data_IF_014933255310
#
_entry.id   IF_014933255310
#
_cell.length_a   1.000
_cell.length_b   1.000
_cell.length_c   1.000
_cell.angle_alpha   90.00
_cell.angle_beta   90.00
_cell.angle_gamma   90.00
#
_symmetry.space_group_name_H-M   'P 1'
#
loop_
_entity.id
_entity.type
_entity.pdbx_description
1 polymer ?
#
# COMPACT_ATOMS: atom_id res chain seq x y z
N UNK A 1 -11.93 -20.41 2.88
CA UNK A 1 -10.98 -19.64 3.06
C UNK A 1 -11.69 -18.55 2.39
N UNK A 2 -11.95 -17.57 3.44
CA UNK A 2 -12.24 -16.16 3.36
C UNK A 2 -12.03 -15.56 1.36
N UNK A 3 -13.09 -14.93 0.61
CA UNK A 3 -13.10 -14.43 -0.48
C UNK A 3 -12.38 -13.07 -0.38
N UNK A 4 -11.91 -12.68 0.85
CA UNK A 4 -10.90 -11.45 1.08
C UNK A 4 -9.42 -11.92 -0.03
N UNK A 5 -9.58 -10.67 -0.89
CA UNK A 5 -8.42 -10.16 -1.57
C UNK A 5 -7.09 -9.99 -0.84
N UNK A 6 -6.13 -10.62 -1.57
CA UNK A 6 -4.45 -10.92 -0.50
C UNK A 6 -3.97 -10.12 -2.00
N UNK A 7 -3.30 -9.10 -1.88
CA UNK A 7 -2.64 -8.82 -3.26
C UNK A 7 -1.05 -8.64 -2.64
N UNK A 8 -0.36 -9.18 -4.10
CA UNK A 8 0.99 -8.98 -3.98
C UNK A 8 1.97 -7.58 -4.22
N UNK A 9 2.36 -6.54 -3.32
CA UNK A 9 2.42 -5.60 -3.49
C UNK A 9 3.74 -5.50 -4.12
N UNK A 10 3.72 -3.88 -4.79
CA UNK A 10 4.75 -3.91 -6.00
C UNK A 10 6.17 -3.54 -5.14
N UNK A 11 6.24 -3.28 -3.48
CA UNK A 11 7.50 -3.36 -2.85
C UNK A 11 8.05 -4.71 -2.85
N UNK A 12 7.94 -6.10 -3.47
CA UNK A 12 8.71 -7.50 -3.22
C UNK A 12 9.14 -7.17 -4.51
N UNK A 13 9.48 -6.62 -5.22
CA UNK A 13 10.39 -6.60 -6.22
C UNK A 13 11.69 -5.13 -5.73
N UNK A 14 13.02 -6.10 -6.48
CA UNK A 14 14.31 -5.76 -6.29
C UNK A 14 14.32 -4.37 -6.99
N UNK A 15 14.99 -3.46 -6.15
CA UNK A 15 15.32 -1.99 -7.17
C UNK A 15 14.49 -1.02 -7.71
N UNK A 16 15.20 -0.03 -7.55
CA UNK A 16 14.73 1.36 -8.36
C UNK A 16 15.49 2.01 -9.41
N UNK A 17 14.89 1.40 -10.86
CA UNK A 17 13.64 0.91 -11.18
C UNK A 17 13.42 -0.32 -10.51
N UNK A 18 12.70 -1.13 -10.59
CA UNK A 18 12.00 -2.55 -10.12
C UNK A 18 12.84 -3.23 -11.55
N UNK A 19 13.35 -4.76 -11.02
CA UNK A 19 13.84 -5.56 -11.90
C UNK A 19 12.35 -6.52 -13.22
N UNK A 20 11.26 -6.54 -12.53
CA UNK A 20 10.20 -7.03 -13.04
C UNK A 20 9.34 -6.07 -13.76
N UNK A 21 9.05 -6.22 -14.62
CA UNK A 21 7.57 -5.01 -15.37
C UNK A 21 6.51 -5.14 -14.39
N UNK A 22 5.53 -4.60 -14.60
CA UNK A 22 3.79 -4.20 -14.60
C UNK A 22 3.35 -5.26 -14.86
N UNK A 23 3.45 -6.13 -16.01
CA UNK A 23 2.87 -7.31 -16.46
C UNK A 23 2.92 -8.40 -15.53
N UNK A 24 4.71 -8.32 -15.31
CA UNK A 24 5.04 -9.76 -15.21
C UNK A 24 4.79 -9.73 -13.65
N UNK A 25 4.87 -9.08 -13.10
CA UNK A 25 4.57 -8.41 -11.11
C UNK A 25 2.87 -9.34 -11.42
N UNK A 26 2.38 -8.88 -12.27
CA UNK A 26 0.44 -9.76 -12.15
C UNK A 26 0.42 -10.70 -12.61
N UNK A 27 1.39 -11.88 -13.35
CA UNK A 27 1.69 -12.57 -13.85
C UNK A 27 2.42 -13.99 -12.61
N UNK A 28 3.42 -13.37 -11.80
CA UNK A 28 4.05 -14.21 -10.65
C UNK A 28 3.14 -14.12 -9.18
N UNK A 29 2.14 -12.64 -9.09
CA UNK A 29 1.59 -12.65 -8.42
C UNK A 29 0.13 -14.12 -8.75
N UNK A 30 -0.22 -14.30 -9.48
CA UNK A 30 -1.26 -15.34 -9.73
C UNK A 30 -0.27 -16.46 -10.42
N UNK A 31 1.01 -17.14 -10.23
CA UNK A 31 1.65 -18.40 -10.63
C UNK A 31 2.57 -18.59 -8.74
N UNK A 32 2.15 -17.52 -8.00
CA UNK A 32 2.58 -17.82 -6.56
C UNK A 32 1.15 -17.89 -6.09
N UNK A 33 -0.10 -17.70 -6.31
CA UNK A 33 -1.12 -18.07 -6.11
C UNK A 33 -1.75 -16.73 -5.19
N UNK A 34 -1.46 -15.36 -5.38
CA UNK A 34 -2.12 -14.47 -5.08
C UNK A 34 -3.42 -13.95 -6.07
N UNK A 35 -4.34 -13.65 -4.99
CA UNK A 35 -5.65 -13.09 -5.93
C UNK A 35 -6.15 -11.85 -6.39
N UNK A 36 -5.06 -10.93 -5.95
CA UNK A 36 -5.13 -9.27 -6.32
C UNK A 36 -2.89 -9.21 -6.54
N UNK A 37 -3.20 -8.23 -6.93
CA UNK A 37 -2.01 -7.09 -7.22
C UNK A 37 -1.53 -6.04 -6.55
N UNK A 38 -0.64 -5.30 -5.64
CA UNK A 38 -0.67 -3.78 -6.17
C UNK A 38 0.56 -3.54 -7.39
N UNK A 39 0.14 -2.23 -7.79
CA UNK A 39 1.26 -2.08 -8.82
C UNK A 39 2.49 -0.81 -8.73
N UNK A 40 3.53 -0.70 -8.50
CA UNK A 40 3.93 0.69 -8.68
C UNK A 40 4.34 1.40 -10.03
N UNK A 41 3.76 2.51 -10.18
CA UNK A 41 3.11 3.45 -11.42
C UNK A 41 4.05 4.59 -11.03
N UNK A 42 5.55 4.72 -12.13
CA UNK A 42 6.07 5.36 -11.85
C UNK A 42 6.41 5.92 -13.66
N UNK A 43 5.41 7.30 -13.90
CA UNK A 43 5.13 7.40 -15.76
C UNK A 43 6.57 7.58 -15.98
N UNK A 44 7.28 7.21 -17.10
CA UNK A 44 8.48 7.21 -18.16
C UNK A 44 9.59 6.41 -17.13
N UNK A 45 9.46 5.87 -16.26
CA UNK A 45 10.26 4.79 -15.29
C UNK A 45 9.72 3.79 -15.76
N UNK A 46 8.71 3.28 -15.35
CA UNK A 46 8.53 1.56 -15.29
C UNK A 46 7.06 1.29 -16.08
N UNK A 47 6.41 3.07 -16.14
CA UNK A 47 5.50 2.81 -16.91
C UNK A 47 5.46 3.91 -18.16
N UNK A 48 5.46 3.06 -19.31
CA UNK A 48 5.21 3.82 -20.75
C UNK A 48 4.25 3.84 -21.29
N UNK A 49 3.78 4.30 -22.60
CA UNK A 49 2.88 4.11 -23.23
C UNK A 49 1.94 3.07 -23.77
N UNK A 50 2.57 1.50 -23.80
CA UNK A 50 1.83 0.39 -23.84
C UNK A 50 1.94 -0.14 -22.53
N UNK A 51 2.57 0.04 -21.40
CA UNK A 51 2.38 -0.66 -20.17
C UNK A 51 1.38 -1.18 -19.74
N UNK A 52 -0.10 0.23 -19.94
CA UNK A 52 -1.52 -0.28 -19.32
C UNK A 52 -1.79 -1.16 -19.82
N UNK A 53 -1.91 -1.26 -21.61
CA UNK A 53 -2.38 -2.41 -22.11
C UNK A 53 -1.61 -3.77 -22.07
N UNK A 54 -0.53 -3.65 -21.60
CA UNK A 54 0.20 -5.16 -21.13
C UNK A 54 -0.28 -5.85 -19.67
N UNK A 55 -0.46 -4.86 -18.63
CA UNK A 55 -0.56 -5.19 -17.39
C UNK A 55 -2.71 -5.42 -17.91
N UNK A 56 -3.30 -4.58 -18.57
CA UNK A 56 -4.78 -4.98 -18.45
C UNK A 56 -5.01 -6.66 -19.58
N UNK A 57 -4.16 -6.74 -20.27
CA UNK A 57 -4.12 -7.88 -20.88
C UNK A 57 -3.42 -9.47 -19.65
N UNK A 58 -2.20 -8.90 -19.04
CA UNK A 58 -1.92 -9.81 -17.65
C UNK A 58 -2.88 -10.26 -16.64
N UNK A 59 -3.72 -9.19 -16.21
CA UNK A 59 -4.93 -9.23 -15.65
C UNK A 59 -6.06 -9.68 -16.29
N UNK A 60 -6.34 -10.06 -17.87
CA UNK A 60 -7.48 -10.60 -18.02
C UNK A 60 -7.17 -11.93 -18.18
N UNK A 61 -5.91 -12.62 -18.73
CA UNK A 61 -5.09 -13.58 -18.61
C UNK A 61 -5.27 -14.16 -17.28
N UNK A 62 -4.76 -13.91 -16.39
CA UNK A 62 -5.02 -14.16 -14.91
C UNK A 62 -5.81 -14.09 -14.42
N UNK A 63 -7.30 -13.86 -14.34
CA UNK A 63 -8.28 -12.77 -14.04
C UNK A 63 -8.27 -12.24 -12.41
N UNK A 64 -6.83 -11.63 -11.80
CA UNK A 64 -6.27 -11.28 -10.60
C UNK A 64 -6.97 -9.54 -10.72
N UNK A 65 -7.02 -8.98 -9.81
CA UNK A 65 -7.49 -7.58 -9.66
C UNK A 65 -6.48 -7.01 -9.20
N UNK A 66 -6.36 -5.64 -9.59
CA UNK A 66 -5.65 -4.89 -9.43
C UNK A 66 -5.82 -4.08 -7.87
N UNK A 67 -5.43 -4.24 -7.28
CA UNK A 67 -6.16 -3.44 -5.51
C UNK A 67 -5.62 -2.29 -5.41
N UNK A 68 -4.57 -1.81 -5.87
CA UNK A 68 -4.26 -0.39 -5.69
C UNK A 68 -3.07 0.10 -6.46
N UNK A 69 -2.50 0.83 -6.58
CA UNK A 69 -1.31 1.60 -7.63
C UNK A 69 -0.71 2.64 -6.59
N UNK A 70 0.59 2.82 -6.38
CA UNK A 70 1.32 3.34 -5.67
C UNK A 70 2.51 4.11 -6.34
N UNK A 71 2.89 5.15 -5.83
CA UNK A 71 2.98 6.16 -4.56
C UNK A 71 2.40 7.43 -5.42
N UNK A 72 1.26 8.41 -4.93
CA UNK A 72 1.35 9.79 -5.06
C UNK A 72 1.62 10.15 -3.81
N UNK A 73 3.12 11.03 -4.14
CA UNK A 73 3.32 12.08 -2.72
C UNK A 73 3.66 13.41 -2.41
N UNK A 74 2.36 13.81 -2.06
CA UNK A 74 2.32 15.29 -2.25
C UNK A 74 3.24 15.92 -1.25
N UNK A 75 4.30 16.91 -2.29
CA UNK A 75 5.38 17.37 -2.07
C UNK A 75 5.58 18.96 -1.23
N UNK A 76 5.71 19.71 -0.77
CA UNK A 76 5.61 21.14 0.05
C UNK A 76 5.81 22.01 -1.50
N UNK A 77 4.90 22.68 -1.27
CA UNK A 77 4.45 23.81 -2.53
C UNK A 77 3.04 24.38 -2.45
N UNK A 78 2.10 23.29 -1.94
CA UNK A 78 0.59 23.56 -1.95
C UNK A 78 0.36 23.75 -3.71
N UNK A 79 0.78 22.70 -4.69
CA UNK A 79 0.28 23.32 -6.32
C UNK A 79 0.44 21.76 -6.12
N UNK A 80 -1.76 21.36 -7.19
CA UNK A 80 -1.52 19.97 -7.96
C UNK A 80 -0.14 19.66 -8.31
N UNK A 81 0.21 18.52 -8.90
CA UNK A 81 1.15 17.93 -9.73
C UNK A 81 0.58 17.43 -11.12
N UNK A 82 0.45 17.60 -12.01
CA UNK A 82 -0.20 16.66 -13.32
C UNK A 82 0.62 15.38 -13.34
N UNK A 83 1.04 15.21 -12.02
CA UNK A 83 2.09 13.35 -12.59
C UNK A 83 0.87 13.00 -11.69
N UNK A 84 0.55 13.61 -10.49
CA UNK A 84 -0.35 12.88 -9.80
C UNK A 84 -1.53 12.52 -10.36
N UNK A 85 -2.28 13.27 -11.13
CA UNK A 85 -3.29 12.55 -11.82
C UNK A 85 -3.37 11.92 -13.06
N UNK A 86 -1.76 11.64 -13.41
CA UNK A 86 -1.53 11.21 -14.60
C UNK A 86 -1.27 9.60 -14.33
N UNK A 87 -0.68 9.48 -12.79
CA UNK A 87 -0.81 8.08 -11.92
C UNK A 87 -2.69 7.87 -11.78
N UNK A 88 -3.54 8.51 -11.64
CA UNK A 88 -4.48 8.18 -11.14
C UNK A 88 -5.25 7.58 -12.55
N UNK A 89 -4.85 8.25 -13.33
CA UNK A 89 -5.37 8.06 -14.92
C UNK A 89 -4.81 6.81 -15.17
N UNK A 90 -3.43 6.19 -15.03
CA UNK A 90 -3.03 4.72 -15.56
C UNK A 90 -3.66 4.14 -14.14
N UNK A 91 -4.03 3.65 -13.27
CA UNK A 91 -4.26 3.58 -12.59
C UNK A 91 -6.04 2.90 -12.87
N UNK A 92 -6.54 4.13 -13.51
CA UNK A 92 -8.00 3.67 -13.44
C UNK A 92 -7.87 2.66 -15.29
N UNK A 93 -7.21 3.04 -16.26
CA UNK A 93 -6.84 2.35 -17.25
C UNK A 93 -6.23 1.09 -17.08
N UNK A 94 -6.27 0.52 -16.17
CA UNK A 94 -5.79 -0.61 -15.80
C UNK A 94 -7.02 -1.39 -14.50
N UNK A 95 -8.14 -0.76 -13.98
CA UNK A 95 -9.29 -1.06 -12.73
C UNK A 95 -8.77 -1.06 -11.56
N UNK A 96 -7.61 -0.67 -11.33
CA UNK A 96 -7.55 -0.30 -9.98
C UNK A 96 -8.04 0.06 -9.15
N UNK A 97 -8.23 -0.48 -7.57
CA UNK A 97 -9.38 0.06 -6.82
C UNK A 97 -9.06 1.08 -5.84
N UNK A 98 -7.75 1.52 -5.79
CA UNK A 98 -7.43 2.16 -5.08
C UNK A 98 -6.26 3.12 -5.31
N UNK A 99 -5.65 4.11 -5.24
CA UNK A 99 -4.50 4.66 -4.99
C UNK A 99 -3.87 4.81 -4.00
N UNK A 100 -2.69 5.02 -3.08
CA UNK A 100 -1.78 5.29 -2.25
C UNK A 100 -1.45 6.80 -2.19
N UNK A 101 -1.52 7.32 -1.16
CA UNK A 101 -1.31 8.88 -1.05
C UNK A 101 -0.50 9.28 -0.07
N UNK A 102 0.54 9.85 -0.05
CA UNK A 102 1.01 10.40 1.35
C UNK A 102 1.41 11.72 1.17
N UNK A 103 1.51 12.14 2.24
CA UNK A 103 2.13 13.97 2.01
C UNK A 103 2.92 14.40 3.37
N UNK A 104 4.04 15.67 2.42
CA UNK A 104 4.86 15.79 2.80
C UNK A 104 4.82 17.42 3.06
N UNK A 105 3.80 17.91 2.74
CA UNK A 105 3.04 19.79 2.52
C UNK A 105 2.97 19.77 3.74
N UNK A 106 3.46 20.59 4.33
CA UNK A 106 3.55 21.48 6.07
C UNK A 106 2.16 21.91 6.54
N UNK A 107 1.37 22.47 5.49
CA UNK A 107 0.24 23.42 5.62
C UNK A 107 -0.75 22.54 5.07
N UNK A 108 -1.32 22.15 6.80
CA UNK A 108 -2.53 20.58 6.67
C UNK A 108 -3.47 21.09 5.85
N UNK A 109 -4.20 22.25 5.59
CA UNK A 109 -5.07 23.06 4.83
C UNK A 109 -5.09 23.13 3.10
N UNK A 110 -3.65 22.98 3.22
CA UNK A 110 -3.46 22.68 1.81
C UNK A 110 -3.28 21.46 1.67
N UNK A 111 -2.79 20.61 2.40
CA UNK A 111 -3.13 18.81 2.29
C UNK A 111 -4.08 18.72 1.99
N UNK A 112 -5.74 18.96 2.66
CA UNK A 112 -6.78 18.67 2.61
C UNK A 112 -7.49 19.24 1.34
N UNK A 113 -7.05 20.37 0.34
CA UNK A 113 -7.30 20.92 -0.40
C UNK A 113 -6.74 19.63 -1.88
N UNK A 114 -5.64 19.54 -1.84
CA UNK A 114 -4.64 18.86 -2.52
C UNK A 114 -5.39 17.22 -2.47
N UNK A 115 -5.60 16.76 -1.14
CA UNK A 115 -6.46 15.66 -1.45
C UNK A 115 -7.67 15.43 -1.54
N UNK A 116 -8.76 16.64 -1.36
CA UNK A 116 -9.88 16.72 -2.21
C UNK A 116 -9.75 16.16 -3.98
N UNK A 117 -8.77 17.19 -4.09
CA UNK A 117 -8.38 17.22 -5.54
C UNK A 117 -8.27 15.98 -6.05
N UNK A 118 -7.50 14.70 -5.43
CA UNK A 118 -7.27 13.90 -5.94
C UNK A 118 -8.94 12.83 -5.69
N UNK A 119 -8.96 13.40 -4.54
CA UNK A 119 -10.52 12.38 -4.36
C UNK A 119 -11.68 12.38 -5.74
N UNK A 120 -11.42 13.55 -6.05
CA UNK A 120 -11.88 14.02 -7.14
C UNK A 120 -11.54 12.77 -8.61
N UNK A 121 -10.35 12.91 -9.11
CA UNK A 121 -9.91 12.84 -9.41
C UNK A 121 -9.99 11.05 -9.42
N UNK A 122 -9.55 10.54 -8.32
CA UNK A 122 -9.75 8.60 -8.21
C UNK A 122 -11.10 8.61 -8.44
N UNK A 123 -12.15 9.18 -8.03
CA UNK A 123 -13.91 8.96 -7.76
C UNK A 123 -14.09 8.64 -9.64
N UNK A 124 -13.61 9.53 -10.51
CA UNK A 124 -13.68 9.48 -12.26
C UNK A 124 -12.85 8.26 -12.43
N UNK A 125 -11.63 7.93 -12.53
CA UNK A 125 -11.27 6.95 -12.50
C UNK A 125 -11.65 5.51 -11.72
N UNK A 126 -13.01 5.73 -10.96
CA UNK A 126 -13.57 4.51 -10.16
C UNK A 126 -12.28 3.50 -9.32
N UNK A 127 -11.67 4.76 -8.51
CA UNK A 127 -10.44 4.38 -7.46
C UNK A 127 -11.07 5.10 -5.95
N UNK A 128 -10.31 5.04 -5.39
CA UNK A 128 -10.31 5.53 -3.97
C UNK A 128 -8.49 6.18 -3.44
N UNK A 129 -9.07 7.23 -3.27
CA UNK A 129 -7.74 8.09 -2.92
C UNK A 129 -7.14 7.43 -1.09
N UNK A 130 -6.22 6.88 -0.71
CA UNK A 130 -6.15 6.36 0.56
C UNK A 130 -5.23 6.88 0.97
N UNK A 131 -5.17 7.93 1.91
CA UNK A 131 -3.91 8.83 3.17
C UNK A 131 -3.34 8.01 4.02
N UNK A 132 -1.90 7.56 3.29
CA UNK A 132 -1.50 7.04 4.57
C UNK A 132 -1.14 7.59 5.99
N UNK A 133 -0.23 7.76 6.93
CA UNK A 133 0.33 8.42 7.41
C UNK A 133 1.47 7.70 7.96
N UNK A 134 2.51 8.31 7.82
CA UNK A 134 4.07 7.98 8.05
C UNK A 134 4.90 9.03 9.10
N UNK A 135 5.28 8.56 9.95
CA UNK A 135 5.99 9.34 10.76
C UNK A 135 7.21 10.51 9.68
N UNK A 136 7.81 10.01 8.81
CA UNK A 136 8.88 10.81 7.82
C UNK A 136 8.14 11.87 7.11
N UNK A 137 7.04 12.15 7.11
CA UNK A 137 5.66 12.99 6.41
C UNK A 137 5.28 14.00 7.19
N UNK A 138 4.36 14.89 6.72
CA UNK A 138 3.39 15.75 7.30
C UNK A 138 2.11 15.42 7.84
N UNK A 139 1.80 14.20 7.39
CA UNK A 139 0.73 13.53 7.94
C UNK A 139 1.09 12.22 8.63
N UNK A 140 1.69 12.66 9.60
CA UNK A 140 2.50 11.76 10.90
C UNK A 140 2.10 10.57 11.39
N UNK A 141 0.88 10.94 12.16
CA UNK A 141 0.08 9.95 12.56
C UNK A 141 -1.12 9.48 11.95
N UNK A 142 -2.06 8.53 12.77
CA UNK A 142 -3.57 8.31 12.33
C UNK A 142 -4.52 9.68 12.33
N UNK A 143 -4.40 10.31 13.94
CA UNK A 143 -5.00 11.61 14.17
C UNK A 143 -4.97 12.31 12.62
N UNK A 144 -3.92 12.89 12.12
CA UNK A 144 -3.56 14.15 11.36
C UNK A 144 -4.49 13.36 10.23
N UNK A 145 -4.57 12.03 9.79
CA UNK A 145 -4.78 11.15 8.64
C UNK A 145 -6.57 11.60 8.96
N UNK A 146 -6.93 11.10 10.38
CA UNK A 146 -8.31 11.46 10.27
C UNK A 146 -8.58 12.88 10.38
N UNK A 147 -8.22 13.43 10.97
CA UNK A 147 -8.53 15.39 10.30
C UNK A 147 -8.62 15.79 8.58
N UNK A 148 -7.58 15.08 8.39
CA UNK A 148 -7.55 15.40 6.73
C UNK A 148 -8.90 14.38 6.11
N UNK A 149 -9.13 13.59 6.09
CA UNK A 149 -10.21 12.70 5.55
C UNK A 149 -11.28 13.14 6.17
N UNK A 150 -11.81 13.80 7.16
CA UNK A 150 -12.69 14.10 8.25
C UNK A 150 -13.23 15.11 7.57
N UNK A 151 -12.18 15.87 7.56
CA UNK A 151 -12.61 17.49 6.71
C UNK A 151 -12.92 17.31 5.19
N UNK A 152 -12.40 16.87 4.62
CA UNK A 152 -12.58 16.97 3.05
C UNK A 152 -13.70 15.75 2.56
N UNK A 153 -13.87 14.60 4.02
CA UNK A 153 -15.50 14.01 3.54
C UNK A 153 -15.92 13.45 2.44
N UNK A 154 -14.91 13.22 1.44
CA UNK A 154 -15.01 12.75 -0.22
C UNK A 154 -15.57 11.24 0.13
N UNK A 155 -16.68 11.18 -0.93
CA UNK A 155 -16.89 9.09 -1.03
C UNK A 155 -15.55 8.42 -1.38
N UNK A 156 -15.10 8.87 -2.38
CA UNK A 156 -13.60 8.16 -2.63
C UNK A 156 -12.30 8.63 -1.89
N UNK A 157 -12.59 9.16 -0.72
CA UNK A 157 -11.48 9.41 -0.22
C UNK A 157 -11.73 8.22 1.23
N UNK A 158 -10.10 7.63 1.29
CA UNK A 158 -10.38 6.74 2.51
C UNK A 158 -9.04 7.00 3.09
N UNK A 159 -7.93 5.89 4.01
CA UNK A 159 -7.36 5.94 4.96
C UNK A 159 -6.70 4.53 4.86
N UNK A 160 -5.24 4.88 4.72
CA UNK A 160 -4.67 3.65 4.48
C UNK A 160 -3.89 2.94 5.74
N UNK A 161 -3.77 1.59 6.27
CA UNK A 161 -3.13 1.71 7.64
C UNK A 161 -2.19 0.51 7.12
N UNK A 162 -0.73 0.89 7.60
CA UNK A 162 0.20 -0.12 7.53
C UNK A 162 0.46 -0.58 8.54
N UNK A 163 0.55 -1.26 8.97
CA UNK A 163 1.47 -1.83 10.62
C UNK A 163 3.02 -1.32 10.56
N UNK A 164 3.46 -1.55 10.10
CA UNK A 164 5.12 -0.78 9.75
C UNK A 164 4.89 0.69 10.51
N UNK A 165 4.33 1.68 9.64
CA UNK A 165 3.28 3.39 9.96
C UNK A 165 3.03 3.00 11.18
N UNK A 166 2.55 2.44 11.43
CA UNK A 166 1.56 2.50 13.14
C UNK A 166 2.41 2.05 13.92
N UNK A 167 3.33 1.56 14.34
CA UNK A 167 4.34 0.42 14.86
C UNK A 167 5.32 1.93 15.26
N UNK A 168 5.57 2.30 13.74
CA UNK A 168 6.57 3.62 14.11
C UNK A 168 6.62 4.69 14.53
N UNK A 169 4.92 5.26 14.71
CA UNK A 169 4.59 6.35 15.60
C UNK A 169 4.26 5.88 17.03
N UNK A 170 4.12 4.70 17.42
CA UNK A 170 3.49 3.98 18.72
C UNK A 170 2.51 3.99 19.04
N UNK A 171 1.71 3.72 18.04
CA UNK A 171 0.13 3.57 18.06
C UNK A 171 0.14 2.35 18.66
N UNK A 172 -0.85 2.07 19.66
CA UNK A 172 -1.67 1.03 19.64
C UNK A 172 -2.95 0.86 18.84
N UNK A 173 -2.85 -0.80 18.56
CA UNK A 173 -3.46 -1.72 17.68
C UNK A 173 -4.95 -1.09 17.99
N UNK A 174 -5.19 -0.73 18.86
CA UNK A 174 -7.14 -0.69 19.10
C UNK A 174 -7.59 0.79 18.42
N UNK A 175 -6.42 1.83 18.18
CA UNK A 175 -6.74 2.94 18.02
C UNK A 175 -7.22 2.57 16.32
N UNK A 176 -6.76 1.83 15.38
CA UNK A 176 -6.97 1.23 14.40
C UNK A 176 -8.87 1.45 14.16
N UNK A 177 -9.46 0.69 15.07
CA UNK A 177 -10.67 1.14 15.41
C UNK A 177 -11.23 2.19 15.41
N UNK A 178 -10.95 3.28 15.56
CA UNK A 178 -11.17 4.24 15.61
C UNK A 178 -11.75 5.18 14.26
N UNK A 179 -11.01 4.56 12.93
CA UNK A 179 -11.62 5.06 11.77
C UNK A 179 -12.96 4.19 11.66
N UNK A 180 -13.85 5.30 11.16
CA UNK A 180 -15.16 4.45 10.60
C UNK A 180 -14.77 3.32 9.07
N UNK A 181 -15.53 2.68 8.88
CA UNK A 181 -15.44 1.68 8.27
C UNK A 181 -15.53 2.25 7.10
N UNK A 182 -16.39 2.88 6.47
CA UNK A 182 -16.27 3.76 5.33
C UNK A 182 -14.62 4.26 4.31
N UNK A 183 -14.31 4.36 5.08
CA UNK A 183 -12.86 5.18 4.89
C UNK A 183 -12.06 3.98 5.12
N UNK A 184 -12.23 2.61 5.14
CA UNK A 184 -10.97 2.07 5.03
C UNK A 184 -11.69 1.14 3.90
N UNK A 185 -10.86 1.10 2.80
CA UNK A 185 -11.03 0.47 1.64
C UNK A 185 -9.51 -0.45 1.64
N UNK A 186 -9.11 -0.63 1.79
CA UNK A 186 -7.96 -2.19 2.16
C UNK A 186 -6.92 -1.20 2.84
N UNK A 187 -6.09 -2.20 3.27
CA UNK A 187 -4.59 -1.98 4.00
C UNK A 187 -3.58 -3.18 3.84
N UNK A 188 -1.92 -2.37 4.25
CA UNK A 188 -1.01 -3.10 4.47
C UNK A 188 -0.93 -4.24 5.51
N UNK A 189 0.23 -5.49 5.01
CA UNK A 189 0.21 -5.87 5.93
C UNK A 189 1.77 -6.86 6.05
N UNK A 190 2.85 -5.88 6.79
CA UNK A 190 3.63 -6.73 7.24
C UNK A 190 3.72 -6.82 8.65
N UNK A 191 5.17 -7.31 8.47
CA UNK A 191 6.18 -7.50 10.41
C UNK A 191 7.65 -6.85 10.09
N UNK A 192 7.84 -6.71 11.62
CA UNK A 192 9.74 -5.93 11.55
C UNK A 192 9.97 -7.10 12.82
N UNK A 193 11.58 -6.59 12.57
CA UNK A 193 12.18 -7.47 14.08
C UNK A 193 12.30 -6.67 14.99
N UNK A 194 12.54 -5.46 14.95
CA UNK A 194 12.04 -4.73 16.68
C UNK A 194 11.03 -3.96 16.27
N UNK A 195 10.37 -3.59 17.54
CA UNK A 195 9.17 -2.79 17.36
C UNK A 195 9.93 -1.17 18.02
N UNK A 196 8.92 -0.16 18.37
CA UNK A 196 9.05 0.92 18.37
C UNK A 196 9.18 2.22 17.68
N UNK A 197 9.33 3.34 18.25
CA UNK A 197 8.73 4.51 17.56
C UNK A 197 10.80 4.67 16.78
N UNK A 198 10.97 5.21 15.63
CA UNK A 198 11.84 5.42 15.37
C UNK A 198 11.97 7.14 14.52
N UNK A 199 12.78 8.14 14.79
CA UNK A 199 12.40 9.40 14.80
C UNK A 199 13.91 9.50 13.90
N UNK A 200 14.84 9.10 13.58
CA UNK A 200 15.58 9.15 12.10
C UNK A 200 15.39 8.77 11.36
N UNK A 201 15.17 9.67 9.86
CA UNK A 201 14.43 9.58 8.66
C UNK A 201 15.79 8.41 7.81
N UNK A 202 16.88 8.69 8.01
CA UNK A 202 17.54 7.95 7.46
C UNK A 202 17.16 6.44 7.60
N UNK A 203 17.20 6.27 9.47
CA UNK A 203 16.78 4.54 10.04
C UNK A 203 15.16 4.30 9.12
N UNK A 204 14.42 4.89 9.76
CA UNK A 204 13.22 4.95 8.86
C UNK A 204 12.99 4.45 8.13
N UNK A 205 13.77 5.12 7.08
CA UNK A 205 13.80 4.60 5.44
C UNK A 205 14.68 3.41 5.22
N UNK A 206 15.44 3.08 5.67
CA UNK A 206 16.03 2.13 5.81
C UNK A 206 15.14 0.45 5.85
N UNK A 207 14.56 1.19 7.05
CA UNK A 207 13.52 -0.35 7.82
C UNK A 207 12.33 -0.47 6.66
N UNK A 208 12.05 0.76 6.06
CA UNK A 208 11.07 1.14 5.20
C UNK A 208 11.03 -0.04 3.88
N UNK A 209 12.05 0.25 3.86
CA UNK A 209 12.66 -0.58 2.16
C UNK A 209 13.33 -1.99 2.06
N UNK A 210 13.73 -2.08 3.32
CA UNK A 210 14.93 -3.20 3.71
C UNK A 210 14.72 -4.05 4.84
N UNK A 211 14.11 -3.38 5.91
CA UNK A 211 13.77 -4.04 7.43
C UNK A 211 12.50 -5.02 7.43
N UNK A 212 11.42 -5.03 6.10
CA UNK A 212 9.99 -5.73 6.69
C UNK A 212 10.25 -6.99 6.46
N UNK A 213 9.11 -7.83 6.73
CA UNK A 213 9.75 -9.06 7.03
C UNK A 213 7.56 -9.96 6.51
N UNK A 214 7.48 -11.02 6.67
CA UNK A 214 5.89 -11.46 6.68
C UNK A 214 5.37 -11.81 8.29
N UNK A 215 4.21 -11.42 7.77
CA UNK A 215 3.21 -11.19 8.89
C UNK A 215 4.05 -12.70 9.87
N UNK A 216 3.95 -12.25 11.27
CA UNK A 216 4.18 -13.39 12.47
C UNK A 216 5.62 -13.49 12.67
N UNK A 217 6.59 -13.32 11.69
CA UNK A 217 8.15 -13.48 11.57
C UNK A 217 8.66 -12.06 12.67
N UNK A 218 8.22 -11.49 13.29
CA UNK A 218 8.57 -10.13 13.75
C UNK A 218 7.80 -10.32 14.97
N UNK A 219 7.90 -9.14 15.35
CA UNK A 219 7.52 -8.74 17.02
C UNK A 219 6.73 -7.50 16.82
N UNK A 220 6.10 -7.19 15.81
CA UNK A 220 4.84 -5.97 15.70
C UNK A 220 3.44 -7.11 16.31
N UNK A 221 3.00 -6.00 16.62
CA UNK A 221 1.38 -6.73 16.86
C UNK A 221 0.28 -6.98 15.62
N UNK A 222 0.95 -7.55 15.13
CA UNK A 222 0.59 -7.15 13.64
C UNK A 222 -1.11 -8.09 13.69
N UNK A 223 -1.32 -9.62 14.60
CA UNK A 223 -2.53 -9.86 14.77
C UNK A 223 -3.49 -9.00 15.79
N UNK A 224 -2.97 -8.34 16.42
CA UNK A 224 -4.05 -7.37 17.33
C UNK A 224 -4.71 -6.27 16.58
N UNK A 225 -3.64 -5.69 15.09
CA UNK A 225 -3.61 -5.02 14.21
C UNK A 225 -4.58 -5.27 13.00
N UNK A 226 -4.41 -6.59 12.76
CA UNK A 226 -5.40 -7.36 11.78
C UNK A 226 -6.60 -7.30 12.33
N UNK A 227 -6.68 -8.08 13.65
CA UNK A 227 -8.27 -7.92 14.25
C UNK A 227 -8.90 -6.61 14.62
N UNK A 228 -8.31 -5.56 14.77
CA UNK A 228 -9.31 -4.18 14.73
C UNK A 228 -9.91 -3.57 12.94
N UNK A 229 -9.05 -4.29 12.23
CA UNK A 229 -9.56 -4.09 10.75
C UNK A 229 -10.69 -4.81 10.50
N UNK A 230 -11.91 -4.60 9.61
CA UNK A 230 -12.82 -5.21 9.00
C UNK A 230 -12.51 -6.72 8.70
N UNK A 231 -13.17 -7.54 8.94
CA UNK A 231 -12.61 -9.07 8.95
C UNK A 231 -12.52 -9.90 7.07
N UNK A 232 -13.39 -8.66 6.22
CA UNK A 232 -13.14 -8.88 4.66
C UNK A 232 -12.50 -7.74 4.08
N UNK A 233 -11.89 -6.85 4.42
CA UNK A 233 -11.40 -6.16 4.27
C UNK A 233 -9.56 -5.82 3.05
N UNK A 234 -9.97 -5.89 1.72
CA UNK A 234 -8.30 -6.06 1.13
C UNK A 234 -7.37 -6.00 1.59
N UNK A 235 -6.41 -6.85 1.59
CA UNK A 235 -4.98 -7.13 2.22
C UNK A 235 -4.05 -7.32 1.19
N UNK A 236 -2.78 -5.79 1.25
CA UNK A 236 -1.90 -5.63 0.13
C UNK A 236 -0.73 -6.09 0.94
N UNK A 237 0.08 -7.19 0.70
CA UNK A 237 1.25 -7.35 1.40
C UNK A 237 2.57 -6.99 1.24
N UNK A 238 2.81 -5.85 1.89
CA UNK A 238 3.59 -5.08 1.34
C UNK A 238 5.40 -5.32 1.78
N UNK A 239 6.20 -6.56 1.62
CA UNK A 239 7.23 -6.56 2.38
C UNK A 239 8.43 -6.50 1.52
N UNK A 240 8.64 -5.06 1.72
CA UNK A 240 10.05 -4.73 0.90
C UNK A 240 11.18 -5.12 2.41
N UNK A 241 12.02 -6.03 1.74
CA UNK A 241 12.79 -7.21 2.76
C UNK A 241 14.34 -7.79 1.95
N UNK A 242 15.24 -6.58 2.47
CA UNK A 242 16.48 -7.53 2.15
C UNK A 242 16.98 -9.06 2.60
N UNK A 243 16.22 -9.50 3.40
CA UNK A 243 16.39 -10.79 4.15
C UNK A 243 15.52 -11.86 3.01
N UNK A 244 14.02 -11.48 2.40
CA UNK A 244 13.63 -11.97 1.70
C UNK A 244 14.61 -11.96 0.22
N UNK A 245 14.59 -10.73 -0.19
CA UNK A 245 15.82 -10.98 -2.16
C UNK A 245 16.37 -11.47 -1.22
N UNK A 246 17.69 -11.95 -0.42
CA UNK A 246 19.17 -12.18 -0.45
C UNK A 246 18.54 -14.10 -0.36
N UNK A 247 17.86 -14.35 0.48
CA UNK A 247 17.18 -15.75 0.73
C UNK A 247 16.32 -16.45 -0.97
N UNK A 248 15.43 -15.52 -1.21
CA UNK A 248 14.54 -16.05 -2.12
C UNK A 248 15.02 -14.73 -3.54
N UNK A 249 16.13 -15.30 -4.41
CA UNK A 249 16.69 -14.49 -5.32
C UNK A 249 15.69 -14.10 -6.79
N UNK A 250 14.47 -15.53 -6.69
CA UNK A 250 13.63 -15.60 -8.19
C UNK A 250 12.56 -15.05 -7.31
N UNK A 251 11.91 -13.79 -8.34
CA UNK A 251 10.78 -12.95 -7.47
C UNK A 251 9.74 -13.84 -7.90
N UNK A 252 9.62 -15.13 -8.14
CA UNK A 252 8.24 -15.86 -7.66
C UNK A 252 8.20 -16.50 -6.52
N UNK A 253 9.59 -17.34 -5.92
CA UNK A 253 9.87 -18.17 -5.52
C UNK A 253 9.60 -17.26 -3.99
N UNK A 254 9.99 -15.81 -3.70
CA UNK A 254 9.97 -14.99 -3.01
C UNK A 254 8.68 -14.75 -2.74
N UNK A 255 7.71 -14.50 -3.89
CA UNK A 255 6.06 -13.96 -3.49
C UNK A 255 5.79 -15.48 -2.88
N UNK A 256 6.06 -16.09 -3.39
CA UNK A 256 5.05 -17.96 -2.60
C UNK A 256 5.70 -18.03 -1.21
N UNK A 257 6.92 -17.85 -1.01
CA UNK A 257 7.10 -17.34 0.58
C UNK A 257 6.41 -16.69 1.34
N UNK A 258 6.33 -15.20 0.92
CA UNK A 258 5.29 -14.60 1.74
C UNK A 258 4.42 -15.07 1.56
N UNK A 259 3.59 -15.55 0.84
CA UNK A 259 1.75 -16.16 0.35
C UNK A 259 2.21 -17.01 1.82
N UNK A 260 2.53 -17.94 1.79
CA UNK A 260 2.65 -19.59 1.98
C UNK A 260 2.84 -18.73 3.70
N UNK A 261 3.21 -17.51 3.96
CA UNK A 261 3.95 -17.44 5.97
C UNK A 261 2.80 -16.56 6.28
N UNK A 262 1.95 -15.94 5.06
CA UNK A 262 0.88 -15.03 5.85
C UNK A 262 -0.16 -15.92 5.97
N UNK A 263 -0.39 -17.00 5.16
CA UNK A 263 -1.65 -18.13 5.08
C UNK A 263 -1.41 -18.48 6.38
N UNK A 264 0.15 -19.28 7.02
CA UNK A 264 0.20 -20.10 8.08
C UNK A 264 0.01 -18.81 9.43
N UNK A 265 0.15 -17.63 9.42
CA UNK A 265 -0.08 -16.54 10.18
C UNK A 265 -1.79 -16.48 10.22
N UNK A 266 -2.53 -16.70 9.33
CA UNK A 266 -3.76 -15.99 9.21
C UNK A 266 -4.16 -17.38 9.90
N UNK A 267 -3.90 -18.64 9.40
CA UNK A 267 -4.53 -19.84 9.83
C UNK A 267 -4.72 -19.89 11.47
N UNK A 268 -3.26 -19.47 11.74
CA UNK A 268 -2.92 -19.44 13.58
C UNK A 268 -4.09 -18.38 14.40
N UNK A 269 -3.85 -17.18 13.72
CA UNK A 269 -4.50 -16.46 14.50
C UNK A 269 -6.00 -16.29 14.14
N UNK A 270 -6.79 -17.10 13.61
CA UNK A 270 -8.18 -16.43 12.81
C UNK A 270 -8.43 -15.60 11.94
N UNK A 271 -8.00 -15.17 11.51
CA UNK A 271 -7.76 -14.32 10.36
C UNK A 271 -8.54 -14.23 9.13
#
# INVERSE_FOLDING_TARGET
MTDRLVALASGVHDGNPPEVSPADMVRIASDAGYNSVGLWVAPGDNWHSSTAGEVAAALQETGLVALDVEVIWLQPGGKPDPMHHKIIAMGGEVGAKNCLIVSSEPDREVTKHLFEDLCLHAERAGMRACLEYMAITEVKTLDDALDVVTAVNHPAGGILVDPFHHERVGHDPEKIREIPARWLSYAQLCDMPERGVVTDPDAYYIDAIDGRLAPGEGSVPVAAMAKALPTDLPISLEIRSLHYRETYRDPLERARAILAQTQAFFAEHGL
#
